data_IF_410774054268
#
_entry.id   IF_410774054268
#
_cell.length_a   1.000
_cell.length_b   1.000
_cell.length_c   1.000
_cell.angle_alpha   90.00
_cell.angle_beta   90.00
_cell.angle_gamma   90.00
#
_symmetry.space_group_name_H-M   'P 1'
#
loop_
_entity.id
_entity.type
_entity.pdbx_description
1 polymer ?
#
# COMPACT_ATOMS: atom_id res chain seq x y z
N UNK A 1 -8.60 -33.46 7.17
CA UNK A 1 -7.28 -33.23 7.77
C UNK A 1 -6.29 -32.17 7.38
N UNK A 2 -6.31 -31.19 8.17
CA UNK A 2 -5.70 -29.92 7.99
C UNK A 2 -4.59 -30.96 8.16
N UNK A 3 -3.38 -30.12 7.70
CA UNK A 3 -2.00 -30.52 7.58
C UNK A 3 -1.41 -29.07 7.70
N UNK A 4 -1.59 -28.66 9.55
CA UNK A 4 -0.37 -27.08 9.66
C UNK A 4 0.62 -27.41 8.60
N UNK A 5 0.49 -26.77 7.45
CA UNK A 5 2.09 -26.51 6.65
C UNK A 5 2.63 -25.22 8.21
N UNK A 6 4.01 -26.20 8.25
CA UNK A 6 4.74 -25.15 9.02
C UNK A 6 5.49 -24.46 8.42
N UNK A 7 5.25 -23.37 8.67
CA UNK A 7 5.47 -21.58 8.55
C UNK A 7 7.18 -22.04 8.32
N UNK A 8 7.61 -22.30 7.10
CA UNK A 8 9.00 -22.12 6.84
C UNK A 8 9.75 -20.92 7.18
N UNK A 9 10.44 -20.95 8.05
CA UNK A 9 10.87 -19.70 8.62
C UNK A 9 11.91 -19.19 6.93
N UNK A 10 11.88 -17.77 6.97
CA UNK A 10 12.39 -17.29 5.60
C UNK A 10 14.10 -17.59 5.91
N UNK A 11 15.10 -17.86 5.14
CA UNK A 11 16.34 -17.03 5.78
C UNK A 11 16.62 -15.34 5.44
N UNK A 12 17.48 -14.68 6.83
CA UNK A 12 16.93 -13.46 6.59
C UNK A 12 17.95 -12.74 5.11
N UNK A 13 17.62 -11.71 4.78
CA UNK A 13 17.99 -11.23 3.97
C UNK A 13 19.52 -10.96 3.62
N UNK A 14 20.12 -10.94 3.16
CA UNK A 14 21.76 -10.54 3.56
C UNK A 14 21.69 -8.66 2.84
N UNK A 15 22.11 -7.77 4.42
CA UNK A 15 22.43 -6.70 4.59
C UNK A 15 23.39 -5.79 3.24
N UNK A 16 24.53 -6.72 2.75
CA UNK A 16 25.29 -6.72 1.68
C UNK A 16 24.65 -7.04 -0.05
N UNK A 17 23.83 -7.15 0.12
CA UNK A 17 23.09 -7.70 -1.13
C UNK A 17 22.27 -6.74 -1.98
N UNK A 18 22.48 -5.84 -3.30
CA UNK A 18 21.70 -5.06 -4.12
C UNK A 18 20.53 -5.67 -3.75
N UNK A 19 19.79 -4.44 -3.08
CA UNK A 19 18.10 -4.44 -2.88
C UNK A 19 17.82 -3.01 -4.46
N UNK A 20 16.51 -3.85 -5.75
CA UNK A 20 15.53 -3.42 -6.49
C UNK A 20 14.63 -2.95 -5.60
N UNK A 21 14.16 -1.32 -5.48
CA UNK A 21 12.96 -0.93 -4.55
C UNK A 21 12.30 -0.50 -5.66
N UNK A 22 11.87 -0.96 -6.93
CA UNK A 22 11.31 -0.40 -8.00
C UNK A 22 9.65 0.63 -7.39
N UNK A 23 9.60 1.56 -7.36
CA UNK A 23 8.66 3.27 -7.34
C UNK A 23 9.46 3.72 -5.95
N UNK A 24 10.31 4.06 -5.65
CA UNK A 24 11.13 4.22 -4.21
C UNK A 24 10.89 5.86 -4.35
N UNK A 25 10.29 6.54 -5.46
CA UNK A 25 9.77 7.76 -4.91
C UNK A 25 8.24 8.07 -4.56
N UNK A 26 7.63 6.95 -4.51
CA UNK A 26 6.09 6.94 -3.95
C UNK A 26 5.97 6.81 -2.43
N UNK A 27 4.91 6.84 -2.07
CA UNK A 27 4.27 6.65 -0.58
C UNK A 27 4.98 5.61 -0.42
N UNK A 28 4.96 4.16 -0.61
CA UNK A 28 5.35 2.97 0.01
C UNK A 28 6.71 2.86 -0.33
N UNK A 29 6.96 2.84 -1.58
CA UNK A 29 8.66 2.51 -2.07
C UNK A 29 9.38 3.55 -1.35
N UNK A 30 9.60 5.00 -1.30
CA UNK A 30 10.42 6.06 -0.56
C UNK A 30 10.03 5.47 1.50
N UNK A 31 8.98 5.01 1.48
CA UNK A 31 9.16 4.36 3.48
C UNK A 31 10.30 3.10 3.36
N UNK A 32 9.91 2.22 2.46
CA UNK A 32 10.73 1.10 2.28
C UNK A 32 12.37 1.41 2.19
N UNK A 33 12.15 2.10 1.45
CA UNK A 33 13.87 3.03 1.22
C UNK A 33 14.69 3.59 2.56
N UNK A 34 13.87 4.51 2.84
CA UNK A 34 14.10 5.10 4.57
C UNK A 34 14.25 3.79 5.77
N UNK A 35 13.51 2.93 5.48
CA UNK A 35 13.54 1.62 6.31
C UNK A 35 15.10 0.64 6.11
N UNK A 36 14.85 0.38 4.73
CA UNK A 36 16.47 -0.65 4.51
C UNK A 36 17.55 0.10 4.72
N UNK A 37 17.72 1.46 4.20
CA UNK A 37 18.80 2.45 4.94
C UNK A 37 18.94 2.34 6.86
N UNK A 38 18.16 2.75 7.44
CA UNK A 38 18.29 2.80 8.79
C UNK A 38 18.24 1.41 9.15
N UNK A 39 18.12 -0.24 8.81
CA UNK A 39 18.44 -1.40 8.80
C UNK A 39 19.68 -2.11 8.16
N UNK A 40 20.98 -0.98 7.63
CA UNK A 40 22.17 -1.22 7.53
C UNK A 40 22.14 -1.62 5.83
N UNK A 41 21.22 -1.79 5.47
CA UNK A 41 21.60 -1.88 4.18
C UNK A 41 22.33 -0.66 3.18
N UNK A 42 23.10 -1.03 2.22
CA UNK A 42 24.29 0.28 1.38
C UNK A 42 24.08 -0.17 0.17
N UNK A 43 23.55 -0.87 -0.75
CA UNK A 43 23.52 -1.10 -2.04
C UNK A 43 22.04 -0.94 -2.12
N UNK A 44 21.52 0.13 -2.18
CA UNK A 44 20.01 0.21 -2.52
C UNK A 44 20.03 0.77 -4.21
N UNK A 45 19.06 0.33 -5.04
CA UNK A 45 18.87 0.96 -6.11
C UNK A 45 17.85 0.82 -6.22
N UNK A 46 17.64 2.30 -7.69
CA UNK A 46 16.31 2.48 -8.01
C UNK A 46 15.73 4.03 -8.78
N UNK A 47 15.19 3.69 -9.55
CA UNK A 47 15.10 4.65 -10.81
C UNK A 47 14.12 5.86 -11.08
N UNK A 48 13.72 6.83 -10.51
CA UNK A 48 12.11 7.29 -10.92
C UNK A 48 11.74 7.45 -12.43
N UNK A 49 10.32 7.39 -12.23
CA UNK A 49 9.31 6.93 -13.35
C UNK A 49 9.70 8.03 -14.70
N UNK A 50 10.72 9.18 -14.53
CA UNK A 50 11.13 9.94 -15.51
C UNK A 50 12.67 8.93 -16.28
N UNK A 51 13.20 8.19 -15.34
CA UNK A 51 14.58 7.87 -16.37
C UNK A 51 14.46 6.36 -16.52
N UNK A 52 13.09 5.65 -15.61
CA UNK A 52 12.47 4.47 -15.83
C UNK A 52 11.30 4.42 -15.97
N UNK A 53 10.77 4.11 -17.32
CA UNK A 53 8.93 3.90 -17.36
C UNK A 53 9.31 2.28 -17.16
N UNK A 54 8.69 1.70 -15.75
CA UNK A 54 8.41 0.31 -15.65
C UNK A 54 7.66 -0.53 -17.09
N UNK A 55 6.88 0.30 -17.50
CA UNK A 55 5.79 0.07 -18.75
C UNK A 55 6.83 -0.41 -19.79
N UNK A 56 7.87 0.21 -19.99
CA UNK A 56 8.55 -0.05 -21.40
C UNK A 56 9.53 -1.43 -20.86
N UNK A 57 9.33 -2.64 -21.58
CA UNK A 57 9.91 -4.13 -20.94
C UNK A 57 11.35 -3.96 -21.71
N UNK A 58 11.50 -3.59 -22.69
CA UNK A 58 12.93 -3.02 -22.92
C UNK A 58 14.24 -2.65 -22.11
N UNK A 59 13.44 -0.90 -21.27
CA UNK A 59 14.08 -0.81 -20.45
C UNK A 59 14.43 -1.33 -19.13
N UNK A 60 13.03 -2.17 -19.02
CA UNK A 60 12.98 -3.10 -17.39
C UNK A 60 14.22 -3.96 -17.41
N UNK A 61 13.86 -4.49 -18.64
CA UNK A 61 14.55 -5.84 -18.74
C UNK A 61 16.46 -5.33 -18.91
N UNK A 62 16.50 -4.49 -19.47
CA UNK A 62 17.88 -3.94 -19.63
C UNK A 62 18.52 -3.76 -17.97
N UNK A 63 18.03 -2.85 -17.31
CA UNK A 63 17.56 -2.14 -15.93
C UNK A 63 18.23 -3.12 -15.00
N UNK A 64 17.59 -4.45 -15.02
CA UNK A 64 17.72 -5.39 -13.83
C UNK A 64 18.70 -6.45 -14.73
N UNK A 65 19.04 -6.67 -15.74
CA UNK A 65 20.28 -7.72 -16.56
C UNK A 65 21.72 -7.03 -16.00
N UNK A 66 21.47 -5.07 -15.77
CA UNK A 66 22.99 -4.52 -15.93
C UNK A 66 22.82 -4.52 -14.17
N UNK A 67 22.33 -4.45 -13.66
CA UNK A 67 22.02 -4.25 -11.98
C UNK A 67 22.37 -5.40 -11.10
N UNK A 68 21.41 -6.82 -11.61
CA UNK A 68 22.03 -8.19 -11.06
C UNK A 68 20.92 -7.67 -9.60
N UNK A 69 20.27 -7.28 -9.37
CA UNK A 69 19.45 -7.26 -7.59
C UNK A 69 18.86 -8.48 -7.44
N UNK A 70 19.56 -8.79 -6.50
CA UNK A 70 19.20 -10.04 -5.45
C UNK A 70 18.20 -9.83 -4.83
N UNK A 71 17.35 -8.98 -4.11
CA UNK A 71 16.53 -8.69 -4.06
C UNK A 71 15.58 -8.03 -4.23
N UNK A 72 13.93 -7.67 -4.52
CA UNK A 72 13.21 -7.01 -5.18
C UNK A 72 12.53 -6.18 -4.38
N UNK A 73 11.59 -5.39 -4.10
CA UNK A 73 10.59 -4.71 -3.76
C UNK A 73 9.46 -4.47 -4.47
N UNK A 74 8.83 -4.51 -5.42
CA UNK A 74 7.54 -4.05 -6.48
C UNK A 74 6.68 -2.93 -5.63
N UNK A 75 7.06 -1.59 -5.60
CA UNK A 75 5.59 -0.76 -4.93
C UNK A 75 5.30 -0.20 -5.54
N UNK A 76 5.84 0.08 -7.45
CA UNK A 76 5.08 0.79 -8.47
C UNK A 76 4.03 -0.05 -8.79
N UNK A 77 2.84 1.19 -8.68
CA UNK A 77 1.75 0.98 -9.51
C UNK A 77 1.45 2.19 -9.48
N UNK A 78 -0.05 2.56 -10.61
CA UNK A 78 -0.59 3.74 -10.37
C UNK A 78 -1.54 3.06 -9.80
N UNK A 79 -2.07 3.95 -8.85
CA UNK A 79 -2.84 4.09 -7.63
C UNK A 79 -3.63 5.84 -7.61
N UNK A 80 -5.18 5.55 -7.06
CA UNK A 80 -6.05 6.63 -7.09
C UNK A 80 -7.09 6.23 -6.03
N UNK A 81 -7.75 7.45 -5.75
CA UNK A 81 -9.30 7.13 -5.37
C UNK A 81 -10.39 6.47 -6.34
N UNK A 82 -11.56 6.72 -5.61
CA UNK A 82 -12.39 5.45 -5.99
C UNK A 82 -12.96 7.02 -7.58
N UNK A 83 -13.28 8.16 -7.71
CA UNK A 83 -13.29 8.67 -8.89
C UNK A 83 -12.02 8.52 -10.01
N UNK A 84 -11.10 8.67 -9.92
CA UNK A 84 -9.98 8.29 -10.52
C UNK A 84 -10.03 6.88 -11.33
N UNK A 85 -10.40 5.79 -10.14
CA UNK A 85 -10.31 4.28 -10.36
C UNK A 85 -11.38 3.87 -11.91
N UNK A 86 -12.30 4.67 -11.01
CA UNK A 86 -14.15 4.94 -11.79
C UNK A 86 -14.37 5.16 -13.65
N UNK A 87 -13.44 6.49 -13.27
CA UNK A 87 -12.91 7.60 -14.62
C UNK A 87 -12.01 7.02 -15.35
N UNK A 88 -10.96 6.16 -15.16
CA UNK A 88 -9.71 5.69 -16.26
C UNK A 88 -9.36 4.20 -16.02
N UNK A 89 -10.85 3.31 -15.96
CA UNK A 89 -10.31 2.02 -15.31
C UNK A 89 -9.20 1.37 -16.67
N UNK A 90 -9.44 1.87 -17.85
CA UNK A 90 -8.25 1.31 -18.39
C UNK A 90 -6.85 1.59 -18.40
N UNK A 91 -6.95 2.99 -17.78
CA UNK A 91 -5.15 3.52 -17.39
C UNK A 91 -5.10 2.12 -15.99
N UNK A 92 -5.94 2.27 -15.41
CA UNK A 92 -5.24 0.95 -13.39
C UNK A 92 -4.97 -0.21 -14.47
N UNK A 93 -5.96 -0.82 -14.90
CA UNK A 93 -6.10 -1.95 -15.55
C UNK A 93 -4.11 -2.13 -16.22
N UNK A 94 -4.01 -1.41 -17.43
CA UNK A 94 -3.23 -1.50 -18.44
C UNK A 94 -2.18 -1.17 -17.86
N UNK A 95 -1.88 -0.13 -17.28
CA UNK A 95 -0.48 0.46 -16.81
C UNK A 95 0.24 -0.66 -15.49
N UNK A 96 -0.96 -0.74 -14.46
CA UNK A 96 -0.28 -1.96 -13.87
C UNK A 96 -0.25 -3.75 -14.00
N UNK A 97 -0.72 -3.85 -15.04
CA UNK A 97 -0.33 -5.32 -15.72
C UNK A 97 0.86 -5.18 -16.62
N UNK A 98 1.41 -4.18 -17.15
CA UNK A 98 2.39 -3.91 -18.26
C UNK A 98 3.44 -3.66 -17.11
N UNK A 99 3.54 -2.98 -15.91
CA UNK A 99 4.48 -2.69 -14.92
C UNK A 99 4.98 -3.75 -14.37
N UNK A 100 3.88 -4.39 -13.63
CA UNK A 100 4.09 -5.86 -12.66
C UNK A 100 4.59 -7.08 -13.87
N UNK A 101 4.24 -7.41 -14.66
CA UNK A 101 4.48 -8.15 -15.93
C UNK A 101 6.21 -7.72 -16.12
N UNK A 102 6.03 -6.51 -16.84
CA UNK A 102 7.83 -6.59 -17.05
C UNK A 102 8.85 -6.87 -15.73
N UNK A 103 8.70 -5.94 -14.94
CA UNK A 103 9.31 -6.40 -13.51
C UNK A 103 9.42 -7.82 -13.05
N UNK A 104 8.43 -8.17 -12.91
CA UNK A 104 8.73 -9.87 -12.40
C UNK A 104 9.18 -10.91 -13.84
N UNK A 105 8.63 -10.79 -14.97
CA UNK A 105 9.36 -11.55 -15.89
C UNK A 105 10.96 -10.90 -15.81
N UNK A 106 11.43 -9.59 -15.93
CA UNK A 106 12.85 -9.33 -15.53
C UNK A 106 13.62 -9.76 -14.95
N UNK A 107 12.80 -10.13 -13.42
CA UNK A 107 13.47 -10.88 -12.44
C UNK A 107 13.47 -12.26 -11.98
N UNK A 108 12.58 -12.77 -12.95
CA UNK A 108 12.70 -14.23 -12.86
C UNK A 108 13.87 -14.64 -14.23
N UNK A 109 13.69 -13.76 -14.77
CA UNK A 109 14.88 -14.33 -15.69
C UNK A 109 16.23 -14.12 -15.39
N UNK A 110 16.41 -13.23 -14.54
CA UNK A 110 17.90 -12.31 -14.73
C UNK A 110 18.37 -12.91 -13.25
N UNK A 111 17.84 -13.89 -12.16
CA UNK A 111 17.70 -14.33 -11.33
C UNK A 111 17.62 -13.71 -9.88
N UNK A 112 16.86 -12.97 -9.82
CA UNK A 112 16.11 -12.47 -8.32
C UNK A 112 16.03 -13.20 -7.55
N UNK A 113 16.31 -13.63 -6.41
CA UNK A 113 16.27 -14.23 -5.37
C UNK A 113 15.11 -14.58 -4.82
N UNK A 114 15.05 -12.60 -4.14
CA UNK A 114 13.56 -12.58 -3.37
C UNK A 114 12.74 -11.31 -3.87
N UNK A 115 11.73 -11.85 -3.93
CA UNK A 115 10.75 -10.96 -4.26
C UNK A 115 9.62 -10.30 -3.27
N UNK A 116 9.41 -9.51 -2.89
CA UNK A 116 7.40 -8.70 -2.53
C UNK A 116 6.95 -7.92 -3.49
N UNK A 117 6.04 -8.53 -3.68
CA UNK A 117 4.99 -7.76 -4.62
C UNK A 117 3.63 -7.18 -3.69
N UNK A 118 3.61 -5.70 -3.88
CA UNK A 118 2.53 -5.16 -3.09
C UNK A 118 1.28 -5.30 -3.85
N UNK A 119 0.73 -6.01 -3.67
CA UNK A 119 -0.78 -6.00 -3.81
C UNK A 119 -1.74 -4.81 -2.92
N UNK A 120 -3.02 -5.02 -2.50
CA UNK A 120 -3.85 -4.07 -2.13
C UNK A 120 -5.24 -4.76 -1.47
N UNK A 121 -5.58 -4.40 -0.32
CA UNK A 121 -7.21 -5.30 -0.37
C UNK A 121 -8.06 -5.05 -0.95
N UNK A 122 -8.05 -4.07 -1.65
CA UNK A 122 -9.15 -4.39 -2.55
C UNK A 122 -9.05 -5.44 -3.68
N UNK A 123 -8.67 -6.33 -3.75
CA UNK A 123 -8.62 -7.77 -4.52
C UNK A 123 -9.29 -8.58 -3.70
N UNK A 124 -10.33 -8.08 -2.75
CA UNK A 124 -11.22 -8.78 -1.60
C UNK A 124 -12.40 -8.57 -2.35
N UNK A 125 -13.44 -9.55 -2.31
CA UNK A 125 -14.25 -9.32 -2.50
C UNK A 125 -15.54 -8.23 -2.02
N UNK A 126 -16.28 -7.61 -2.47
CA UNK A 126 -17.10 -6.28 -1.91
C UNK A 126 -17.70 -6.50 -0.11
N UNK A 127 -18.11 -7.86 -0.16
CA UNK A 127 -18.68 -8.31 0.25
C UNK A 127 -18.24 -9.47 1.69
N UNK A 128 -17.45 -9.38 1.54
CA UNK A 128 -16.24 -10.33 2.25
C UNK A 128 -16.88 -10.36 3.73
N UNK A 129 -16.58 -11.52 4.38
CA UNK A 129 -17.05 -11.65 5.94
C UNK A 129 -15.74 -10.89 6.29
N UNK A 130 -15.98 -10.39 7.37
CA UNK A 130 -14.72 -9.66 8.24
C UNK A 130 -14.50 -9.49 10.09
N UNK A 131 -13.48 -9.87 9.79
CA UNK A 131 -12.07 -9.31 9.45
C UNK A 131 -11.99 -10.00 8.16
N UNK A 132 -11.21 -9.87 7.02
CA UNK A 132 -11.11 -10.35 5.71
C UNK A 132 -9.90 -10.81 5.90
N UNK A 133 -10.22 -12.21 5.60
CA UNK A 133 -8.69 -13.82 5.73
C UNK A 133 -8.08 -13.45 4.16
N UNK A 134 -7.07 -13.69 4.15
CA UNK A 134 -6.48 -13.92 2.93
C UNK A 134 -6.74 -15.27 1.80
N UNK A 135 -7.48 -16.31 2.62
CA UNK A 135 -8.67 -17.17 1.75
C UNK A 135 -9.84 -17.18 0.83
N UNK A 136 -10.03 -15.30 1.08
CA UNK A 136 -11.51 -14.45 0.81
C UNK A 136 -10.66 -14.12 -0.66
N UNK A 137 -9.84 -14.37 -1.50
CA UNK A 137 -8.95 -14.01 -2.93
C UNK A 137 -10.16 -15.06 -3.38
N UNK A 138 -10.82 -14.35 -4.19
CA UNK A 138 -11.56 -14.67 -5.61
C UNK A 138 -12.82 -15.58 -4.92
N UNK A 139 -13.17 -15.35 -3.75
CA UNK A 139 -14.39 -16.12 -3.40
C UNK A 139 -16.06 -15.19 -3.64
N UNK A 140 -15.93 -14.05 -4.18
CA UNK A 140 -17.08 -13.48 -4.68
C UNK A 140 -16.62 -11.89 -5.86
N UNK A 141 -17.42 -11.15 -5.96
CA UNK A 141 -17.46 -10.55 -6.70
C UNK A 141 -16.66 -9.48 -6.45
N UNK A 142 -16.20 -8.14 -7.12
CA UNK A 142 -15.39 -7.29 -6.56
C UNK A 142 -15.93 -5.98 -6.40
N UNK A 143 -15.41 -4.51 -5.78
CA UNK A 143 -15.98 -3.10 -5.66
C UNK A 143 -16.04 -3.04 -7.31
N UNK A 144 -17.30 -2.72 -7.45
CA UNK A 144 -17.43 -2.10 -9.25
C UNK A 144 -16.41 -1.10 -9.65
N UNK A 145 -16.29 -0.15 -8.24
CA UNK A 145 -15.76 1.27 -8.67
C UNK A 145 -14.16 0.98 -8.81
N UNK A 146 -13.21 -0.29 -8.96
CA UNK A 146 -11.84 -0.18 -8.43
C UNK A 146 -11.43 -1.97 -8.97
N UNK A 147 -12.63 -2.39 -9.53
CA UNK A 147 -12.32 -3.74 -10.41
C UNK A 147 -11.14 -4.16 -11.26
N UNK A 148 -11.03 -2.97 -12.04
CA UNK A 148 -10.07 -3.26 -12.87
C UNK A 148 -8.61 -2.52 -12.46
N UNK A 149 -8.15 -2.11 -10.91
CA UNK A 149 -7.36 -1.93 -10.84
C UNK A 149 -6.95 -3.44 -9.47
N UNK A 150 -8.36 -3.80 -9.03
CA UNK A 150 -7.96 -5.20 -8.23
C UNK A 150 -7.73 -6.44 -9.31
N UNK A 151 -7.98 -6.93 -10.37
CA UNK A 151 -7.81 -7.70 -11.15
C UNK A 151 -5.94 -7.32 -11.67
N UNK A 152 -5.86 -6.22 -11.63
CA UNK A 152 -4.24 -6.30 -11.84
C UNK A 152 -3.82 -6.74 -10.91
N UNK A 153 -3.92 -6.41 -9.84
CA UNK A 153 -3.07 -6.98 -8.52
C UNK A 153 -3.54 -8.21 -8.17
N UNK A 154 -4.47 -8.91 -8.31
CA UNK A 154 -4.90 -10.40 -8.36
C UNK A 154 -3.95 -11.37 -9.64
N UNK A 155 -3.47 -10.26 -10.16
CA UNK A 155 -2.79 -11.20 -11.69
C UNK A 155 -1.24 -11.16 -11.27
N UNK A 156 -0.86 -10.24 -10.58
CA UNK A 156 0.75 -10.09 -9.96
C UNK A 156 0.77 -11.33 -8.76
N UNK A 157 -0.47 -11.28 -8.04
CA UNK A 157 -0.32 -12.33 -6.61
C UNK A 157 -0.19 -13.26 -7.17
N UNK A 158 -0.85 -13.76 -8.61
CA UNK A 158 -1.24 -15.13 -9.22
C UNK A 158 0.17 -15.17 -10.10
N UNK A 159 0.28 -14.59 -10.39
CA UNK A 159 2.36 -14.56 -11.13
C UNK A 159 3.15 -15.08 -10.13
N UNK A 160 3.27 -13.97 -8.83
CA UNK A 160 4.27 -14.63 -7.67
C UNK A 160 3.83 -16.07 -7.35
N UNK A 161 2.84 -16.55 -7.39
CA UNK A 161 2.33 -17.58 -6.59
C UNK A 161 2.74 -18.98 -7.45
N UNK A 162 2.62 -18.51 -9.16
CA UNK A 162 2.93 -19.59 -9.99
C UNK A 162 4.69 -19.21 -9.96
N UNK A 163 5.32 -18.30 -10.03
CA UNK A 163 6.49 -18.67 -9.84
C UNK A 163 7.18 -19.41 -9.05
N UNK A 164 6.69 -19.50 -7.20
CA UNK A 164 6.98 -20.55 -6.28
C UNK A 164 6.83 -21.76 -7.03
N UNK A 165 5.47 -21.82 -7.56
CA UNK A 165 5.21 -23.11 -7.73
C UNK A 165 6.18 -24.02 -8.58
N UNK A 166 6.63 -23.03 -9.93
CA UNK A 166 6.93 -24.34 -10.82
C UNK A 166 8.64 -23.71 -10.72
N UNK A 167 8.98 -22.52 -10.27
CA UNK A 167 10.85 -22.36 -9.43
C UNK A 167 11.31 -23.17 -8.56
N UNK A 168 10.42 -22.74 -7.19
CA UNK A 168 10.44 -23.24 -5.79
C UNK A 168 11.33 -21.55 -5.56
N UNK A 169 11.39 -20.22 -6.06
CA UNK A 169 11.76 -19.35 -5.47
C UNK A 169 11.06 -18.52 -4.79
N UNK A 170 11.43 -18.58 -3.45
CA UNK A 170 10.48 -17.91 -2.19
C UNK A 170 10.48 -16.21 -2.36
N UNK A 171 9.50 -16.00 -3.69
CA UNK A 171 8.66 -14.59 -3.64
C UNK A 171 7.36 -14.94 -3.32
N UNK A 172 6.78 -13.34 -2.22
CA UNK A 172 5.98 -13.21 -2.02
C UNK A 172 5.33 -12.68 -2.36
N UNK A 173 3.80 -12.22 -1.68
CA UNK A 173 2.73 -11.05 -1.69
C UNK A 173 2.22 -10.22 -0.05
N UNK A 174 2.22 -9.05 -0.06
CA UNK A 174 1.78 -8.19 0.93
C UNK A 174 0.43 -7.20 0.64
N UNK A 175 -0.86 -7.53 1.19
CA UNK A 175 -1.66 -6.89 0.96
C UNK A 175 -2.00 -6.28 1.83
N UNK A 176 -1.70 -4.83 1.83
CA UNK A 176 -1.70 -3.48 2.98
C UNK A 176 -3.12 -3.37 2.86
N UNK A 177 -3.57 -2.75 4.13
CA UNK A 177 -5.23 -1.83 4.13
C UNK A 177 -4.59 -0.55 3.49
N UNK A 178 -5.25 0.58 4.08
CA UNK A 178 -5.27 1.76 3.88
C UNK A 178 -4.01 2.22 4.20
N UNK A 179 -3.28 2.46 3.70
CA UNK A 179 -1.74 3.28 3.80
C UNK A 179 -1.81 4.98 3.93
N UNK A 180 -1.45 5.43 4.65
CA UNK A 180 -0.99 6.97 5.33
C UNK A 180 0.81 7.46 5.21
N UNK A 181 1.01 8.48 5.46
CA UNK A 181 2.21 8.79 6.01
C UNK A 181 2.59 10.14 5.15
N UNK A 182 4.01 10.32 5.35
CA UNK A 182 5.11 11.33 4.62
C UNK A 182 5.16 10.44 3.29
N UNK A 183 4.80 11.92 2.06
CA UNK A 183 5.12 11.58 1.03
C UNK A 183 3.57 11.08 -0.02
N UNK A 184 2.71 10.98 0.97
CA UNK A 184 1.03 10.53 0.61
C UNK A 184 0.80 11.29 -0.78
N UNK A 185 -0.15 11.48 -0.92
CA UNK A 185 -1.17 12.39 -2.22
C UNK A 185 -2.05 13.36 -1.79
N UNK A 186 -1.82 14.21 -1.60
CA UNK A 186 -2.17 15.39 -0.68
C UNK A 186 -3.55 15.83 -2.04
N UNK A 187 -3.47 16.22 -3.21
CA UNK A 187 -4.23 16.18 -4.63
C UNK A 187 -5.48 16.31 -4.06
N UNK A 188 -6.38 17.37 -4.11
CA UNK A 188 -7.89 18.06 -4.35
C UNK A 188 -8.53 16.57 -4.95
N UNK A 189 -8.03 16.20 -6.25
CA UNK A 189 -8.82 15.26 -7.02
C UNK A 189 -8.50 13.72 -7.01
N UNK A 190 -7.42 13.32 -6.47
CA UNK A 190 -7.02 11.82 -5.95
C UNK A 190 -6.45 11.29 -5.03
N UNK A 191 -6.55 12.49 -3.67
CA UNK A 191 -5.76 11.73 -2.77
C UNK A 191 -6.89 10.74 -2.48
N UNK A 192 -6.50 9.98 -1.71
CA UNK A 192 -7.28 8.66 -0.36
C UNK A 192 -7.57 10.03 1.06
N UNK A 193 -8.98 9.32 1.51
CA UNK A 193 -9.79 9.87 2.70
C UNK A 193 -8.39 10.85 3.40
N UNK A 194 -7.47 9.74 4.35
CA UNK A 194 -7.01 10.78 4.93
C UNK A 194 -6.24 11.83 4.57
N UNK A 195 -5.54 11.75 3.87
CA UNK A 195 -4.51 12.99 3.26
C UNK A 195 -5.69 13.96 2.81
N UNK A 196 -6.79 13.80 2.09
CA UNK A 196 -7.66 14.84 1.80
C UNK A 196 -8.30 15.43 3.52
N UNK A 197 -8.23 14.81 4.10
CA UNK A 197 -9.20 15.23 5.37
C UNK A 197 -7.83 16.07 5.80
N UNK A 198 -7.01 15.60 6.06
CA UNK A 198 -5.59 16.63 6.53
C UNK A 198 -5.54 17.88 5.37
N UNK A 199 -5.30 17.83 4.87
CA UNK A 199 -5.21 19.14 3.70
C UNK A 199 -6.70 19.74 4.02
N UNK A 200 -7.77 19.30 4.02
CA UNK A 200 -8.68 20.23 4.03
C UNK A 200 -8.75 21.03 5.59
N UNK A 201 -8.87 20.16 6.45
CA UNK A 201 -9.05 20.61 8.09
C UNK A 201 -7.78 21.57 8.25
N UNK A 202 -6.07 21.28 7.68
CA UNK A 202 -5.25 22.40 7.61
C UNK A 202 -5.59 23.69 7.19
N UNK A 203 -6.47 23.80 5.85
CA UNK A 203 -6.52 24.57 5.07
C UNK A 203 -8.10 25.61 5.66
N UNK A 204 -8.84 25.01 6.56
CA UNK A 204 -10.12 25.63 6.81
C UNK A 204 -9.15 25.98 8.50
N UNK A 205 -8.07 25.61 9.22
CA UNK A 205 -7.78 25.49 10.49
C UNK A 205 -6.74 27.61 9.94
N UNK A 206 -6.36 27.12 8.99
CA UNK A 206 -5.11 28.36 8.54
C UNK A 206 -6.43 29.78 8.03
N UNK A 207 -7.50 29.34 7.49
CA UNK A 207 -8.00 30.36 6.64
C UNK A 207 -9.27 30.96 7.65
N UNK A 208 -9.43 30.03 8.90
CA UNK A 208 -10.06 30.24 9.71
C UNK A 208 -11.84 30.10 9.54
N UNK A 209 -11.79 28.84 9.17
CA UNK A 209 -13.38 28.67 8.21
C UNK A 209 -14.36 27.70 9.58
N UNK A 210 -15.28 28.40 9.65
CA UNK A 210 -16.20 28.17 10.40
C UNK A 210 -16.91 26.74 10.68
N UNK A 211 -17.07 26.08 9.35
CA UNK A 211 -16.82 25.12 9.18
C UNK A 211 -16.59 23.90 7.62
N UNK A 212 -16.44 22.84 8.05
CA UNK A 212 -15.89 22.09 6.64
C UNK A 212 -16.69 20.73 6.72
N UNK A 213 -16.88 20.90 5.37
CA UNK A 213 -18.64 19.65 5.28
C UNK A 213 -17.94 18.14 4.54
N UNK A 214 -17.88 17.44 5.18
CA UNK A 214 -17.75 16.02 4.80
C UNK A 214 -19.13 15.85 3.93
N UNK A 215 -18.26 14.64 2.72
CA UNK A 215 -19.07 13.68 2.31
C UNK A 215 -19.80 12.41 3.30
N UNK A 216 -20.68 11.88 2.78
CA UNK A 216 -21.99 10.72 3.60
C UNK A 216 -22.04 11.03 4.74
N UNK A 217 -22.28 9.29 5.60
CA UNK A 217 -22.53 10.03 7.28
C UNK A 217 -21.20 10.19 8.29
N UNK A 218 -20.30 9.73 7.53
CA UNK A 218 -19.11 9.27 8.61
C UNK A 218 -19.06 8.30 9.28
N UNK A 219 -20.15 7.49 9.43
CA UNK A 219 -20.11 5.91 9.90
C UNK A 219 -19.29 4.68 9.29
N UNK A 220 -18.70 4.69 8.30
CA UNK A 220 -18.91 3.49 7.61
C UNK A 220 -16.53 3.69 8.11
N UNK A 221 -16.27 2.24 8.40
CA UNK A 221 -15.44 2.18 9.03
C UNK A 221 -14.23 1.64 8.32
N UNK A 222 -12.58 2.44 8.50
CA UNK A 222 -11.81 1.65 7.78
C UNK A 222 -10.64 1.55 8.81
N UNK A 223 -9.67 0.43 8.67
CA UNK A 223 -8.24 0.30 8.95
C UNK A 223 -7.26 1.55 8.43
N UNK A 224 -6.10 1.89 9.40
CA UNK A 224 -5.20 2.93 8.66
C UNK A 224 -4.18 2.33 8.89
N UNK A 225 -3.05 1.88 8.42
CA UNK A 225 -1.80 1.47 9.09
C UNK A 225 -0.54 3.03 8.30
N UNK A 226 0.04 3.00 9.13
CA UNK A 226 1.24 4.13 8.67
C UNK A 226 2.20 3.39 7.43
N UNK A 227 2.95 4.36 6.86
CA UNK A 227 3.75 4.01 5.65
C UNK A 227 5.08 3.41 6.25
N UNK A 228 5.64 3.81 7.43
CA UNK A 228 6.81 3.16 8.12
C UNK A 228 6.52 1.84 8.34
N UNK A 229 5.29 1.74 9.11
CA UNK A 229 5.49 0.30 10.35
C UNK A 229 4.57 -0.63 8.00
N UNK A 230 4.21 -0.06 7.44
CA UNK A 230 4.52 -0.65 6.14
C UNK A 230 5.55 -1.27 6.00
N UNK A 231 6.41 -0.29 5.72
CA UNK A 231 8.11 -0.40 5.36
C UNK A 231 8.73 -1.37 6.06
N UNK A 232 8.56 -1.77 7.59
CA UNK A 232 9.11 -2.38 8.59
C UNK A 232 8.58 -3.80 8.14
N UNK A 233 7.11 -3.34 7.83
CA UNK A 233 6.51 -5.12 7.82
C UNK A 233 6.84 -5.87 6.14
N UNK A 234 7.45 -4.85 5.29
CA UNK A 234 7.86 -5.35 4.09
C UNK A 234 9.34 -6.04 4.29
N UNK A 235 9.93 -5.57 5.09
CA UNK A 235 11.32 -6.59 5.29
C UNK A 235 11.14 -7.76 6.41
N UNK A 236 10.50 -7.65 7.53
CA UNK A 236 9.89 -8.73 8.15
C UNK A 236 9.10 -9.45 7.33
N UNK A 237 8.89 -9.44 6.74
CA UNK A 237 7.90 -10.55 5.92
C UNK A 237 8.83 -11.07 5.00
N UNK A 238 9.95 -10.21 4.42
CA UNK A 238 11.28 -10.81 3.61
C UNK A 238 11.82 -11.70 3.91
N UNK A 239 12.42 -11.34 5.68
CA UNK A 239 13.17 -12.03 6.57
C UNK A 239 12.11 -13.29 6.96
N UNK A 240 11.70 -13.59 7.25
CA UNK A 240 10.68 -14.12 8.42
C UNK A 240 9.76 -15.51 7.90
N UNK A 241 9.27 -14.66 6.16
CA UNK A 241 8.29 -15.63 5.87
C UNK A 241 8.33 -15.92 4.42
N UNK A 242 7.60 -17.51 4.15
CA UNK A 242 8.71 -18.26 3.53
C UNK A 242 7.01 -18.87 2.31
N UNK A 243 5.69 -18.60 3.05
CA UNK A 243 4.65 -18.83 2.11
C UNK A 243 4.32 -18.31 0.93
N UNK A 244 3.30 -19.56 0.13
CA UNK A 244 2.69 -19.24 -1.08
C UNK A 244 1.41 -18.17 -0.86
N UNK A 245 0.84 -18.32 0.28
CA UNK A 245 -0.41 -17.41 0.41
C UNK A 245 0.07 -15.96 0.54
N UNK A 246 -0.64 -14.70 -0.38
CA UNK A 246 -0.27 -13.60 0.06
C UNK A 246 -0.81 -13.19 1.88
N UNK A 247 -0.23 -12.07 2.29
CA UNK A 247 -0.34 -11.85 3.67
C UNK A 247 -1.06 -10.46 4.08
N UNK A 248 -2.10 -10.14 4.36
CA UNK A 248 -2.79 -9.27 4.91
C UNK A 248 -1.70 -8.47 5.86
N UNK A 249 -1.57 -7.43 5.79
CA UNK A 249 -0.52 -6.09 6.34
C UNK A 249 -1.50 -5.12 6.78
N UNK A 250 -1.59 -4.67 7.99
CA UNK A 250 -2.67 -3.57 8.68
C UNK A 250 -2.30 -3.52 10.22
N UNK A 251 -3.21 -3.26 10.68
CA UNK A 251 -3.20 -3.21 12.51
C UNK A 251 -4.54 -4.30 13.19
N UNK A 252 -5.07 -4.44 12.66
CA UNK A 252 -5.89 -5.26 12.83
C UNK A 252 -7.11 -4.53 13.52
N UNK A 253 -6.96 -3.33 13.32
CA UNK A 253 -7.88 -2.63 14.48
C UNK A 253 -8.54 -1.46 13.27
N UNK A 254 -9.96 -0.58 13.04
CA UNK A 254 -10.82 -0.17 12.37
C UNK A 254 -11.29 0.81 13.39
N UNK A 255 -11.41 2.38 12.71
CA UNK A 255 -12.03 3.51 13.27
C UNK A 255 -13.31 4.06 12.36
N UNK A 256 -14.52 4.68 12.40
CA UNK A 256 -15.04 5.16 11.75
C UNK A 256 -14.57 6.58 10.93
N UNK A 257 -14.80 6.88 9.73
CA UNK A 257 -14.35 7.86 9.22
C UNK A 257 -14.37 9.19 10.20
N UNK A 258 -15.87 9.44 10.55
CA UNK A 258 -16.26 10.83 11.64
C UNK A 258 -14.96 10.29 12.98
N UNK A 259 -14.64 9.53 13.49
CA UNK A 259 -13.82 9.68 14.55
C UNK A 259 -12.59 9.81 13.93
N UNK A 260 -11.80 9.05 12.81
CA UNK A 260 -10.34 9.93 11.80
C UNK A 260 -10.85 11.38 11.58
N UNK A 261 -12.16 11.51 10.97
CA UNK A 261 -12.19 13.41 11.05
C UNK A 261 -11.91 14.06 12.21
N UNK A 262 -12.24 13.27 13.42
CA UNK A 262 -12.21 14.23 14.43
C UNK A 262 -10.48 14.39 15.08
N UNK A 263 -9.56 13.10 15.15
CA UNK A 263 -8.59 13.16 14.86
C UNK A 263 -7.65 13.82 14.68
N UNK A 264 -7.71 14.17 13.59
CA UNK A 264 -7.37 15.00 11.85
C UNK A 264 -7.59 16.52 12.36
N UNK A 265 -8.89 16.70 12.78
CA UNK A 265 -9.29 18.46 13.46
C UNK A 265 -8.70 18.83 14.64
N UNK A 266 -8.56 17.71 15.76
CA UNK A 266 -7.52 17.67 16.84
C UNK A 266 -5.94 17.87 16.20
N UNK A 267 -5.60 17.25 15.46
CA UNK A 267 -4.17 17.37 15.10
C UNK A 267 -3.97 18.57 14.30
N UNK A 268 -4.38 18.93 13.50
CA UNK A 268 -4.08 20.36 12.54
C UNK A 268 -4.04 21.41 13.48
N UNK A 269 -5.55 21.50 14.58
CA UNK A 269 -5.38 22.53 15.50
C UNK A 269 -7.08 23.65 14.87
N UNK A 270 -7.98 22.36 14.02
CA UNK A 270 -9.24 23.01 13.87
C UNK A 270 -10.13 22.98 14.78
N UNK A 271 -10.76 24.10 15.22
CA UNK A 271 -11.60 24.31 15.69
C UNK A 271 -13.24 24.95 15.48
N UNK A 272 -13.53 24.83 14.04
CA UNK A 272 -14.65 24.77 13.71
C UNK A 272 -15.26 23.48 14.02
N UNK A 273 -16.84 23.60 13.16
CA UNK A 273 -18.11 22.78 13.01
C UNK A 273 -17.26 22.02 11.82
N UNK A 274 -17.50 20.54 12.35
CA UNK A 274 -17.04 19.29 11.45
C UNK A 274 -18.70 19.02 10.94
N UNK A 275 -19.06 19.17 9.23
CA UNK A 275 -20.63 18.87 8.97
C UNK A 275 -20.69 17.46 7.71
N UNK A 276 -21.40 16.77 8.22
CA UNK A 276 -21.21 15.71 6.82
C UNK A 276 -22.72 16.07 5.79
N UNK A 277 -22.46 15.73 4.93
CA UNK A 277 -23.41 16.25 3.42
C UNK A 277 -23.77 14.52 3.14
N UNK A 278 -25.07 14.03 4.12
CA UNK A 278 -25.29 12.99 3.73
C UNK A 278 -25.73 12.38 2.84
N UNK A 279 -26.41 13.58 1.80
CA UNK A 279 -27.06 13.44 0.46
C UNK A 279 -26.19 12.81 -0.53
N UNK A 280 -24.53 12.40 0.13
CA UNK A 280 -23.60 11.91 -0.86
C UNK A 280 -23.56 10.25 -0.34
N UNK A 281 -22.94 9.44 -1.42
CA UNK A 281 -23.38 8.41 -0.85
C UNK A 281 -22.13 7.63 0.34
N UNK A 282 -22.35 6.87 1.17
CA UNK A 282 -21.39 6.50 1.59
C UNK A 282 -20.55 5.36 1.07
N UNK A 283 -19.25 4.67 1.35
CA UNK A 283 -18.18 3.94 0.55
C UNK A 283 -18.73 2.25 1.35
N UNK A 284 -17.95 1.37 0.75
CA UNK A 284 -18.10 0.21 1.76
C UNK A 284 -18.50 0.10 3.03
N UNK A 285 -19.58 -0.07 4.09
CA UNK A 285 -19.66 -0.14 5.39
C UNK A 285 -18.49 -0.57 6.43
N UNK A 286 -18.00 -1.30 6.15
CA UNK A 286 -16.94 -1.73 6.92
C UNK A 286 -15.53 -2.80 5.99
N UNK A 287 -14.10 -2.25 6.08
CA UNK A 287 -12.92 -2.91 5.49
C UNK A 287 -11.98 -3.00 6.50
N UNK A 288 -12.38 -4.15 6.83
CA UNK A 288 -11.38 -4.43 7.93
C UNK A 288 -10.03 -5.83 7.93
N UNK A 289 -8.84 -6.19 7.49
CA UNK A 289 -8.14 -7.23 7.65
C UNK A 289 -8.15 -8.07 9.19
N UNK A 290 -8.02 -9.40 8.70
CA UNK A 290 -7.80 -10.35 9.32
C UNK A 290 -5.89 -10.19 9.49
N UNK A 291 -5.36 -10.37 10.24
CA UNK A 291 -3.92 -10.31 10.17
C UNK A 291 -2.87 -10.99 10.94
N UNK A 292 -4.13 -12.16 11.66
CA UNK A 292 -3.51 -13.22 12.27
C UNK A 292 -2.20 -13.53 11.49
N UNK A 293 -1.95 -13.75 10.41
CA UNK A 293 -0.69 -14.10 9.81
C UNK A 293 0.61 -13.86 10.09
N UNK A 294 0.50 -12.20 10.02
CA UNK A 294 1.43 -11.09 10.48
C UNK A 294 1.81 -11.29 11.96
N UNK A 295 0.44 -11.09 12.58
CA UNK A 295 0.98 -11.15 14.19
C UNK A 295 1.63 -12.45 14.35
N UNK A 296 1.23 -13.93 13.76
CA UNK A 296 2.05 -15.08 14.61
C UNK A 296 3.21 -15.07 13.68
N UNK A 297 3.47 -14.26 12.87
CA UNK A 297 5.04 -14.55 12.26
C UNK A 297 6.25 -13.17 13.26
N UNK A 298 4.92 -12.98 14.34
CA UNK A 298 6.52 -11.79 14.90
C UNK A 298 6.33 -10.33 14.91
N UNK A 299 5.41 -9.47 14.31
CA UNK A 299 5.31 -8.59 13.66
C UNK A 299 4.17 -7.77 14.51
N UNK A 300 4.32 -6.74 14.59
CA UNK A 300 3.22 -5.88 15.03
C UNK A 300 3.33 -4.21 14.58
N UNK A 301 2.29 -3.33 14.69
CA UNK A 301 2.52 -2.26 14.24
C UNK A 301 3.11 -1.51 14.98
N UNK A 302 3.86 -0.43 15.33
CA UNK A 302 4.47 0.53 16.35
C UNK A 302 3.76 2.25 16.15
N UNK A 303 3.46 2.43 15.02
CA UNK A 303 2.68 3.62 15.21
C UNK A 303 1.16 3.92 15.74
N UNK A 304 1.16 4.50 17.06
CA UNK A 304 -0.53 4.29 16.79
C UNK A 304 -1.23 5.37 15.63
N UNK A 305 -2.66 5.34 15.37
CA UNK A 305 -3.36 6.03 14.36
C UNK A 305 -2.96 7.42 14.82
N UNK A 306 -2.93 8.10 15.92
CA UNK A 306 -3.00 9.52 16.26
C UNK A 306 -1.70 10.22 15.99
N UNK A 307 -0.58 9.48 16.58
CA UNK A 307 1.05 9.59 16.29
C UNK A 307 1.22 9.59 15.34
N UNK A 308 1.04 8.71 13.99
CA UNK A 308 1.10 8.86 12.65
C UNK A 308 0.15 9.75 12.22
N UNK A 309 -1.00 10.18 12.62
CA UNK A 309 -1.69 11.50 11.62
C UNK A 309 -0.70 12.82 12.13
N UNK A 310 -0.47 12.96 13.29
CA UNK A 310 0.29 13.99 13.83
C UNK A 310 1.70 14.44 13.13
N UNK A 311 2.66 13.00 12.67
CA UNK A 311 3.65 12.97 12.18
C UNK A 311 3.81 13.43 10.59
N UNK A 312 2.35 13.15 9.84
CA UNK A 312 2.12 13.07 8.95
C UNK A 312 1.51 14.56 8.33
N UNK A 313 0.61 15.61 9.29
CA UNK A 313 0.37 16.75 9.53
C UNK A 313 1.53 17.63 9.82
N UNK A 314 2.42 17.08 9.87
CA UNK A 314 3.83 17.97 9.99
C UNK A 314 4.43 18.11 8.84
N UNK A 315 4.55 16.32 8.24
CA UNK A 315 5.48 16.58 6.76
C UNK A 315 4.84 17.03 5.97
N UNK A 316 3.05 17.28 6.09
CA UNK A 316 2.10 18.20 5.10
C UNK A 316 3.00 19.43 5.01
N UNK A 317 2.98 20.45 6.31
CA UNK A 317 3.13 21.07 6.24
C UNK A 317 4.55 22.06 5.69
N UNK A 318 5.51 21.16 6.61
CA UNK A 318 7.24 21.55 5.86
C UNK A 318 7.47 21.27 4.60
N UNK A 319 6.29 20.63 3.85
CA UNK A 319 6.31 20.45 2.17
C UNK A 319 5.15 20.82 1.14
N UNK A 320 4.68 21.55 1.52
CA UNK A 320 3.34 22.09 1.21
C UNK A 320 3.84 22.65 -0.10
N UNK A 321 4.56 23.25 -0.79
CA UNK A 321 5.27 23.84 -1.51
C UNK A 321 5.89 23.19 -3.07
N UNK A 322 5.79 21.52 -2.31
CA UNK A 322 6.46 20.60 -2.57
C UNK A 322 5.48 19.26 -3.32
N UNK A 323 3.91 19.81 -2.84
CA UNK A 323 3.23 18.61 -2.89
C UNK A 323 2.77 18.78 -3.92
N UNK A 324 2.36 17.19 -4.54
CA UNK A 324 1.43 17.58 -6.22
C UNK A 324 -0.01 18.07 -5.83
N UNK A 325 -0.51 18.80 -6.61
CA UNK A 325 -1.42 19.44 -6.45
C UNK A 325 -2.17 19.07 -7.30
#
# INVERSE_FOLDING_TARGET
MSTLESTQRATPIDRDATFYVAGHKGLVGSAVWRHLEGQGFTDLIGEPSTDLDLRDRIAVFDYIEQNRPSNLVLAAAKVGGILANSTYPVDFISSNLQVQVNVLDAALKFGVERVLFLGSSCIYPKHATQPITEDSLLTGPLEPTNDAYAIAKIAGILQIQSVRKQYGLPWISAMPTNLYGPGDNFSPRSSHVLPALIRRYDEAARDGSESVTNWGSGTPKREFLHVDDMAAACLHLMDHYDGATQVNVGTGEDQTIKEVAQIVADEVGYRGRIEWDTSKPDGTPRKLLDVSTLKNSGWKPAISLREGISSTVRWYRENIDQIRR
#
